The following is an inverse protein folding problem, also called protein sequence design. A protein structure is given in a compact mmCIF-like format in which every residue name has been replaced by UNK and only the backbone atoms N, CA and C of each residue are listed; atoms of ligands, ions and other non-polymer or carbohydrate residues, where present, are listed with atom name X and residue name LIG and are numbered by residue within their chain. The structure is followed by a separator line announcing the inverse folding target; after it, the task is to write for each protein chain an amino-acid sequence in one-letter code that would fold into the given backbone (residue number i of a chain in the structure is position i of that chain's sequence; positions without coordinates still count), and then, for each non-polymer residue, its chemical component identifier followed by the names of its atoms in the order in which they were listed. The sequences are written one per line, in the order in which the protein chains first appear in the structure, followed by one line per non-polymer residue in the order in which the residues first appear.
data_IF_743573172444
#
_entry.id   IF_743573172444
#
_cell.length_a   1.000
_cell.length_b   1.000
_cell.length_c   1.000
_cell.angle_alpha   90.00
_cell.angle_beta   90.00
_cell.angle_gamma   90.00
#
_symmetry.space_group_name_H-M   'P 1'
#
loop_
_entity.id
_entity.type
_entity.pdbx_description
1 polymer ?
#
# COMPACT_ATOMS: atom_id res chain seq x y z
N UNK A 1 -9.32 4.76 8.25
CA UNK A 1 -7.38 4.90 8.36
C UNK A 1 -7.33 5.80 9.20
N UNK A 2 -8.23 6.22 10.43
CA UNK A 2 -7.68 7.17 11.46
C UNK A 2 -7.22 6.12 12.43
N UNK A 3 -7.90 4.69 12.84
CA UNK A 3 -7.83 3.67 13.55
C UNK A 3 -5.59 2.91 13.03
N UNK A 4 -6.17 3.24 12.04
CA UNK A 4 -4.76 2.67 11.54
C UNK A 4 -3.55 3.40 11.93
N UNK A 5 -3.68 4.53 11.45
CA UNK A 5 -2.79 5.92 11.77
C UNK A 5 -2.57 6.00 12.88
N UNK A 6 -3.28 5.85 14.23
CA UNK A 6 -3.40 5.15 15.80
C UNK A 6 -2.26 4.32 16.15
N UNK A 7 -2.73 3.29 15.17
CA UNK A 7 -1.61 2.06 15.28
C UNK A 7 -0.50 2.55 15.02
N UNK A 8 -0.34 2.83 14.09
CA UNK A 8 1.13 3.27 13.56
C UNK A 8 1.81 4.01 13.90
N UNK A 9 1.52 4.81 14.63
CA UNK A 9 1.97 5.83 15.86
C UNK A 9 2.42 4.84 16.96
N UNK A 10 1.27 4.12 17.73
CA UNK A 10 1.89 3.72 18.85
C UNK A 10 3.05 2.59 18.55
N UNK A 11 3.20 1.80 17.76
CA UNK A 11 4.08 0.92 16.86
C UNK A 11 5.81 1.71 17.07
N UNK A 12 5.67 3.09 16.16
CA UNK A 12 6.96 3.65 15.85
C UNK A 12 7.23 4.14 17.26
N UNK A 13 6.71 4.58 17.83
CA UNK A 13 6.82 5.25 19.71
C UNK A 13 7.38 3.75 20.51
N UNK A 14 6.58 2.67 20.35
CA UNK A 14 7.92 1.43 20.59
C UNK A 14 9.10 1.57 20.41
N UNK A 15 9.31 1.61 19.11
CA UNK A 15 10.62 1.64 18.60
C UNK A 15 10.73 0.84 17.18
N UNK A 16 9.67 0.36 16.90
CA UNK A 16 9.48 -0.48 15.59
C UNK A 16 9.23 0.24 14.44
N UNK A 17 9.31 -0.53 13.68
CA UNK A 17 8.87 -0.21 12.20
C UNK A 17 7.26 -0.16 11.67
N UNK A 18 6.86 0.49 11.43
CA UNK A 18 5.24 0.14 11.29
C UNK A 18 5.01 0.19 9.77
N UNK A 19 4.52 -0.96 9.28
CA UNK A 19 3.82 -0.95 7.85
C UNK A 19 2.16 -1.09 7.69
N UNK A 20 1.66 0.15 6.79
CA UNK A 20 0.27 0.06 6.95
C UNK A 20 0.02 -0.54 5.34
N UNK A 21 -0.84 -1.71 5.59
CA UNK A 21 -1.56 -1.87 4.75
C UNK A 21 -2.60 -1.95 4.47
N UNK A 22 -2.82 -0.78 3.55
CA UNK A 22 -4.66 -0.58 2.94
C UNK A 22 -4.38 0.15 1.72
N UNK A 23 -5.90 -0.10 0.88
CA UNK A 23 -5.69 0.79 -0.40
C UNK A 23 -5.42 1.84 -0.93
N UNK A 24 -5.02 2.89 -0.39
CA UNK A 24 -4.53 4.27 -0.49
C UNK A 24 -4.77 4.92 -1.69
N UNK A 25 -6.05 4.79 -2.26
CA UNK A 25 -5.96 5.45 -3.45
C UNK A 25 -6.43 6.70 -3.71
N UNK A 26 -6.44 7.54 -2.56
CA UNK A 26 -6.42 8.79 -2.08
C UNK A 26 -5.58 9.74 -1.56
N UNK A 27 -4.86 10.94 -2.01
CA UNK A 27 -4.13 11.58 -1.84
C UNK A 27 -4.73 12.04 0.09
N UNK A 28 -5.56 12.25 -0.13
CA UNK A 28 -6.26 12.52 1.59
C UNK A 28 -6.23 11.29 2.27
N UNK A 29 -5.64 9.90 1.62
CA UNK A 29 -6.04 8.87 2.81
C UNK A 29 -4.40 8.53 3.20
N UNK A 30 -3.63 8.84 2.23
CA UNK A 30 -1.93 8.81 2.46
C UNK A 30 -1.17 10.14 3.20
N UNK A 31 -1.75 11.38 3.17
CA UNK A 31 -1.33 12.33 3.87
C UNK A 31 -1.56 12.25 4.92
N UNK A 32 -1.99 11.87 6.18
CA UNK A 32 -1.63 12.07 7.45
C UNK A 32 -0.27 11.00 8.07
N UNK A 33 -0.05 9.94 6.85
CA UNK A 33 0.89 9.22 7.20
C UNK A 33 2.25 9.79 7.42
N UNK A 34 2.64 10.22 6.18
CA UNK A 34 3.48 10.98 5.67
C UNK A 34 3.39 12.36 6.51
N UNK A 35 2.19 13.09 7.46
CA UNK A 35 2.45 13.96 8.29
C UNK A 35 3.22 13.43 9.55
N UNK A 36 2.71 12.09 10.21
CA UNK A 36 3.14 11.53 11.39
C UNK A 36 4.35 11.20 11.14
N UNK A 37 4.87 10.92 10.27
CA UNK A 37 6.35 10.18 10.02
C UNK A 37 7.39 11.21 10.45
N UNK A 38 7.08 12.71 9.77
CA UNK A 38 7.09 14.36 10.19
C UNK A 38 7.80 14.39 11.41
N UNK A 39 5.95 14.53 12.28
CA UNK A 39 5.92 14.82 13.36
C UNK A 39 6.76 13.92 14.49
N UNK A 40 6.86 12.42 14.19
CA UNK A 40 7.82 11.44 14.90
C UNK A 40 9.17 11.59 14.70
N UNK A 41 9.53 12.41 13.25
CA UNK A 41 11.18 12.49 12.88
C UNK A 41 11.65 11.07 12.55
N UNK A 42 10.77 10.27 11.84
CA UNK A 42 11.20 9.11 11.03
C UNK A 42 11.09 8.91 9.93
N UNK A 43 12.09 8.15 9.13
CA UNK A 43 11.67 7.96 7.32
C UNK A 43 10.48 7.47 7.13
N UNK A 44 9.64 7.74 5.73
CA UNK A 44 8.96 7.33 5.22
C UNK A 44 8.75 6.73 3.89
N UNK A 45 8.06 5.62 3.88
CA UNK A 45 8.32 5.30 2.64
C UNK A 45 6.74 4.50 1.85
N UNK A 46 6.88 4.70 0.60
CA UNK A 46 5.68 4.79 0.21
C UNK A 46 5.68 3.00 -0.59
N UNK A 47 5.19 1.90 -0.99
CA UNK A 47 5.66 1.12 -1.49
C UNK A 47 4.50 0.96 -2.30
N UNK A 48 4.16 0.78 -3.66
CA UNK A 48 3.37 1.48 -4.97
C UNK A 48 3.48 -0.40 -5.46
N UNK A 49 2.23 -1.12 -5.11
CA UNK A 49 2.26 -2.12 -5.21
C UNK A 49 1.95 -2.31 -7.30
N UNK A 50 2.79 -2.73 -7.97
CA UNK A 50 2.68 -2.77 -9.76
C UNK A 50 2.14 -4.17 -9.90
N UNK A 51 0.49 -4.32 -9.71
CA UNK A 51 0.58 -6.08 -9.79
C UNK A 51 -0.96 -5.54 -11.25
N UNK A 52 -0.81 -6.16 -12.27
CA UNK A 52 -1.41 -6.31 -13.54
C UNK A 52 -3.03 -6.46 -13.39
N UNK A 53 -4.22 -5.27 -13.84
CA UNK A 53 -5.58 -5.83 -13.61
C UNK A 53 -5.89 -7.35 -13.47
N UNK A 54 -5.63 -7.52 -14.40
CA UNK A 54 -5.95 -8.55 -15.07
C UNK A 54 -5.52 -10.01 -14.39
N UNK A 55 -4.39 -10.17 -13.62
CA UNK A 55 -3.90 -10.99 -12.21
C UNK A 55 -4.73 -10.66 -11.05
N UNK A 56 -5.09 -9.33 -10.96
CA UNK A 56 -6.00 -9.03 -9.62
C UNK A 56 -7.32 -9.81 -9.79
N UNK A 57 -7.97 -9.47 -11.54
CA UNK A 57 -9.08 -9.91 -11.96
C UNK A 57 -9.36 -11.48 -11.62
N UNK A 58 -8.34 -12.43 -11.82
CA UNK A 58 -7.72 -13.94 -11.70
C UNK A 58 -8.28 -14.24 -9.83
N UNK A 59 -7.24 -13.69 -9.41
CA UNK A 59 -7.14 -13.87 -7.77
C UNK A 59 -8.80 -13.67 -6.97
N UNK A 60 -9.53 -12.38 -7.32
CA UNK A 60 -10.60 -12.24 -7.22
C UNK A 60 -11.45 -13.49 -7.52
N UNK A 61 -11.78 -14.02 -8.95
CA UNK A 61 -12.09 -14.96 -8.96
C UNK A 61 -11.97 -16.56 -8.27
N UNK A 62 -10.37 -16.67 -8.05
CA UNK A 62 -10.06 -17.78 -8.02
C UNK A 62 -10.51 -17.51 -6.05
N UNK A 63 -10.39 -16.81 -5.36
CA UNK A 63 -10.91 -16.82 -4.10
C UNK A 63 -12.47 -16.96 -3.43
N UNK A 64 -13.58 -16.04 -5.04
CA UNK A 64 -14.52 -16.08 -4.83
C UNK A 64 -15.16 -17.16 -5.54
N UNK A 65 -14.66 -18.80 -5.74
CA UNK A 65 -15.01 -20.09 -6.56
C UNK A 65 -15.69 -20.47 -5.84
N UNK A 66 -15.47 -20.73 -4.15
CA UNK A 66 -16.28 -21.12 -3.28
C UNK A 66 -17.31 -20.43 -2.49
N UNK A 67 -17.47 -18.98 -2.97
CA UNK A 67 -18.22 -18.07 -2.18
C UNK A 67 -19.71 -18.16 -3.27
N UNK A 68 -20.81 -17.42 -2.49
CA UNK A 68 -21.74 -17.50 -3.20
C UNK A 68 -21.79 -16.08 -4.10
N UNK A 69 -21.09 -15.20 -3.43
CA UNK A 69 -21.20 -13.92 -4.20
C UNK A 69 -20.14 -13.90 -5.42
N UNK A 70 -20.84 -13.01 -6.00
CA UNK A 70 -20.53 -12.72 -7.28
C UNK A 70 -19.51 -12.30 -7.70
N UNK A 71 -18.19 -12.99 -8.04
CA UNK A 71 -16.93 -12.82 -8.31
C UNK A 71 -17.30 -11.18 -9.36
N UNK A 72 -17.96 -11.09 -10.31
CA UNK A 72 -18.03 -9.85 -11.22
C UNK A 72 -18.44 -8.50 -11.03
N UNK A 73 -19.60 -8.76 -9.67
CA UNK A 73 -20.11 -7.36 -8.70
C UNK A 73 -18.77 -6.78 -7.89
N UNK A 74 -18.10 -7.67 -8.11
CA UNK A 74 -16.21 -7.69 -6.80
C UNK A 74 -15.40 -6.97 -8.13
N UNK A 75 -15.38 -7.57 -9.20
CA UNK A 75 -14.64 -7.28 -9.90
C UNK A 75 -14.75 -5.41 -10.87
N UNK A 76 -16.19 -5.13 -10.26
CA UNK A 76 -16.95 -4.04 -11.54
C UNK A 76 -16.52 -2.93 -9.95
N UNK A 77 -16.58 -3.25 -8.98
CA UNK A 77 -16.59 -2.53 -7.78
C UNK A 77 -14.33 -2.33 -7.85
N UNK A 78 -13.98 -3.06 -8.06
CA UNK A 78 -12.43 -3.03 -8.24
C UNK A 78 -12.12 -1.79 -9.29
N UNK A 79 -13.24 -1.96 -10.58
CA UNK A 79 -12.72 -1.36 -11.63
C UNK A 79 -13.09 0.53 -11.50
N UNK A 80 -14.27 0.55 -10.50
CA UNK A 80 -14.57 1.90 -10.14
C UNK A 80 -13.53 2.03 -9.26
N UNK A 81 -12.84 1.35 -7.95
CA UNK A 81 -11.69 2.24 -7.44
C UNK A 81 -10.67 2.76 -7.84
N UNK A 82 -10.07 1.73 -9.03
CA UNK A 82 -8.73 1.75 -9.87
C UNK A 82 -9.40 3.10 -10.86
N UNK A 83 -10.51 3.40 -11.26
CA UNK A 83 -10.51 4.76 -12.07
C UNK A 83 -10.50 5.84 -11.89
N UNK A 84 -11.18 5.47 -10.40
CA UNK A 84 -11.03 7.19 -9.27
C UNK A 84 -9.56 7.14 -8.31
N UNK A 85 -8.72 6.15 -8.26
CA UNK A 85 -7.25 6.37 -7.71
C UNK A 85 -7.07 7.53 -8.32
N UNK A 86 -6.46 8.52 -6.90
CA UNK A 86 -5.22 9.32 -7.57
C UNK A 86 -4.39 9.11 -7.52
N UNK A 87 -3.45 9.11 -8.30
CA UNK A 87 -1.99 8.96 -8.84
C UNK A 87 -1.07 9.55 -7.34
N UNK A 88 0.11 8.92 -7.30
CA UNK A 88 0.84 9.51 -5.99
C UNK A 88 1.45 11.08 -6.72
N UNK A 89 1.49 11.89 -5.84
CA UNK A 89 1.56 13.30 -6.37
C UNK A 89 3.67 13.30 -6.66
N UNK A 90 4.37 13.81 -6.90
CA UNK A 90 5.47 14.30 -7.36
C UNK A 90 6.34 14.41 -6.06
N UNK A 91 5.90 14.43 -5.54
CA UNK A 91 6.43 14.83 -3.31
C UNK A 91 6.67 13.30 -3.17
N UNK A 92 5.68 12.66 -3.11
CA UNK A 92 4.78 11.38 -2.75
C UNK A 92 5.75 10.29 -3.41
N UNK A 93 6.01 10.75 -4.93
CA UNK A 93 6.98 9.97 -5.55
C UNK A 93 8.54 10.29 -5.50
N UNK A 94 8.55 10.77 -4.85
CA UNK A 94 10.25 10.68 -4.40
C UNK A 94 10.53 10.05 -3.05
N UNK A 95 8.97 9.90 -2.39
CA UNK A 95 9.19 8.51 -1.27
C UNK A 95 8.42 7.44 -1.40
N UNK A 96 9.08 6.73 -2.35
CA UNK A 96 8.28 5.72 -2.79
C UNK A 96 9.31 4.84 -3.84
N UNK A 97 8.72 3.69 -4.01
CA UNK A 97 9.06 2.45 -4.30
C UNK A 97 8.45 1.71 -4.86
N UNK A 98 8.49 1.77 -6.29
CA UNK A 98 7.56 0.51 -7.27
C UNK A 98 7.89 -0.25 -6.82
N UNK A 99 6.94 -1.65 -6.70
CA UNK A 99 7.24 -2.64 -6.53
C UNK A 99 6.44 -3.83 -7.81
N UNK A 100 7.30 -4.75 -8.38
CA UNK A 100 6.58 -5.23 -9.29
C UNK A 100 6.18 -6.71 -8.68
N UNK A 101 5.68 -7.33 -9.27
CA UNK A 101 5.51 -8.82 -8.95
C UNK A 101 6.87 -9.79 -8.59
N UNK A 102 7.71 -9.49 -9.50
CA UNK A 102 9.02 -10.14 -9.21
C UNK A 102 9.65 -9.92 -8.22
N UNK A 103 9.83 -8.77 -8.09
CA UNK A 103 10.38 -7.87 -6.55
C UNK A 103 9.78 -8.14 -5.36
N UNK A 104 8.26 -7.85 -5.47
CA UNK A 104 7.51 -8.90 -4.42
C UNK A 104 7.68 -9.93 -3.60
N UNK A 105 8.22 -11.05 -4.76
CA UNK A 105 8.62 -12.26 -4.47
C UNK A 105 9.98 -12.44 -4.16
N UNK A 106 10.96 -11.25 -4.13
CA UNK A 106 12.48 -11.84 -4.47
C UNK A 106 12.76 -11.51 -2.95
N UNK A 107 14.10 -11.97 -2.75
CA UNK A 107 14.78 -12.09 -1.34
C UNK A 107 15.19 -10.91 -1.09
N UNK A 108 15.60 -9.83 -2.47
CA UNK A 108 16.26 -8.95 -2.95
C UNK A 108 15.33 -7.37 -1.97
N UNK A 109 14.11 -7.81 -1.91
CA UNK A 109 12.72 -6.68 -1.30
C UNK A 109 13.18 -5.83 0.18
N UNK A 110 13.40 -6.79 1.07
CA UNK A 110 13.11 -6.74 2.71
C UNK A 110 15.12 -5.87 2.61
N UNK A 111 15.99 -6.48 1.87
CA UNK A 111 17.31 -5.75 2.20
C UNK A 111 17.04 -4.25 1.59
N UNK A 112 15.85 -3.94 0.47
CA UNK A 112 15.93 -2.54 -0.83
C UNK A 112 15.79 -1.89 0.57
N UNK A 113 14.01 -2.33 0.71
CA UNK A 113 13.70 -1.87 1.82
C UNK A 113 14.11 -0.74 2.99
N UNK A 114 15.17 -2.03 3.67
CA UNK A 114 15.73 -1.65 4.76
C UNK A 114 17.20 -0.27 4.56
N UNK A 115 17.58 -0.46 3.02
CA UNK A 115 18.51 0.48 2.89
C UNK A 115 17.71 1.53 3.12
N UNK A 116 16.40 1.72 1.90
CA UNK A 116 16.13 3.33 1.74
C UNK A 116 15.52 3.69 2.97
N UNK A 117 15.19 3.13 3.93
CA UNK A 117 15.07 3.47 5.56
C UNK A 117 16.01 3.71 6.16
N UNK A 118 17.19 3.73 5.60
CA UNK A 118 17.99 4.19 6.47
C UNK A 118 18.57 3.38 7.52
N UNK A 119 18.31 1.98 7.26
CA UNK A 119 18.73 0.70 8.40
C UNK A 119 19.80 -0.65 7.92
#
# INVERSE_FOLDING_TARGET
YARLLELCREVVEAGYVAAADATFLRCEQRRPFGELAQELDVPFLILEMQTPVELLKQRIRKRLQRSDDPAEATIEVLEMQLASAEPLTPEESKQSLVISPELADSEELAPLVASLLGR
#
